data_IF_392210223869
#
_entry.id   IF_392210223869
#
_cell.length_a   1.000
_cell.length_b   1.000
_cell.length_c   1.000
_cell.angle_alpha   90.00
_cell.angle_beta   90.00
_cell.angle_gamma   90.00
#
_symmetry.space_group_name_H-M   'P 1'
#
loop_
_entity.id
_entity.type
_entity.pdbx_description
1 polymer ?
#
# COMPACT_ATOMS: atom_id res chain seq x y z
N UNK A 1 -38.81 -80.34 -2.97
CA UNK A 1 -39.07 -78.66 -4.58
C UNK A 1 -38.07 -77.69 -4.53
N UNK A 2 -37.37 -77.27 -5.21
CA UNK A 2 -36.81 -75.87 -5.64
C UNK A 2 -36.00 -75.01 -4.26
N UNK A 3 -34.58 -75.41 -4.90
CA UNK A 3 -33.84 -74.40 -4.46
C UNK A 3 -34.06 -73.06 -5.04
N UNK A 4 -33.35 -72.45 -4.19
CA UNK A 4 -32.83 -70.54 -4.95
C UNK A 4 -32.63 -69.47 -3.91
N UNK A 5 -31.17 -69.20 -3.83
CA UNK A 5 -30.63 -68.56 -4.31
C UNK A 5 -30.96 -67.15 -4.49
N UNK A 6 -30.43 -66.24 -2.94
CA UNK A 6 -30.29 -64.68 -2.97
C UNK A 6 -28.96 -64.39 -2.37
N UNK A 7 -28.18 -64.60 -3.71
CA UNK A 7 -27.06 -63.60 -4.55
C UNK A 7 -26.66 -62.32 -3.34
N UNK A 8 -25.48 -62.62 -3.13
CA UNK A 8 -24.06 -61.37 -2.56
C UNK A 8 -24.50 -60.28 -2.18
N UNK A 9 -23.45 -59.97 -1.27
CA UNK A 9 -23.63 -58.60 -0.96
C UNK A 9 -22.50 -57.62 -2.23
N UNK A 10 -22.82 -56.46 -1.58
CA UNK A 10 -21.43 -55.28 -2.57
C UNK A 10 -21.12 -54.31 -1.70
N UNK A 11 -19.95 -54.26 -1.19
CA UNK A 11 -19.17 -53.57 -0.43
C UNK A 11 -19.26 -51.89 -1.24
N UNK A 12 -18.74 -50.93 -0.27
CA UNK A 12 -18.29 -49.90 -0.60
C UNK A 12 -19.25 -48.45 -1.05
N UNK A 13 -20.10 -47.75 0.17
CA UNK A 13 -20.16 -46.13 0.25
C UNK A 13 -19.05 -45.69 0.71
N UNK A 14 -17.84 -45.40 -0.39
CA UNK A 14 -17.10 -44.49 -0.07
C UNK A 14 -18.04 -42.91 -0.36
N UNK A 15 -18.41 -42.41 0.70
CA UNK A 15 -18.62 -41.23 1.06
C UNK A 15 -17.97 -40.58 0.97
N UNK A 16 -16.82 -39.92 0.07
CA UNK A 16 -16.22 -38.43 0.16
C UNK A 16 -16.97 -37.44 0.62
N UNK A 17 -17.86 -37.10 1.43
CA UNK A 17 -18.66 -36.48 1.94
C UNK A 17 -17.66 -35.83 3.22
N UNK A 18 -17.41 -33.92 2.33
CA UNK A 18 -16.71 -33.04 2.80
C UNK A 18 -18.12 -32.64 3.08
N UNK A 19 -18.05 -32.70 4.83
CA UNK A 19 -18.63 -32.51 5.66
C UNK A 19 -19.20 -31.48 5.88
N UNK A 20 -20.68 -30.58 5.15
CA UNK A 20 -21.01 -28.89 4.76
C UNK A 20 -20.28 -28.34 6.28
N UNK A 21 -20.60 -28.83 7.16
CA UNK A 21 -20.69 -27.96 8.65
C UNK A 21 -18.55 -27.78 8.13
N UNK A 22 -18.03 -28.83 8.62
CA UNK A 22 -16.57 -28.92 8.37
C UNK A 22 -15.72 -28.06 7.32
N UNK A 23 -16.17 -27.69 5.88
CA UNK A 23 -16.01 -26.95 5.21
C UNK A 23 -16.12 -25.57 5.53
N UNK A 24 -17.24 -25.71 5.95
CA UNK A 24 -17.47 -23.85 6.08
C UNK A 24 -16.85 -23.57 7.35
N UNK A 25 -16.62 -24.41 8.13
CA UNK A 25 -15.47 -23.80 9.54
C UNK A 25 -14.69 -23.66 8.94
N UNK A 26 -13.89 -24.41 8.17
CA UNK A 26 -12.71 -24.26 7.41
C UNK A 26 -12.34 -22.56 7.02
N UNK A 27 -12.98 -22.06 5.32
CA UNK A 27 -13.29 -21.31 5.09
C UNK A 27 -14.01 -19.36 6.08
N UNK A 28 -14.81 -20.02 7.05
CA UNK A 28 -14.94 -19.17 7.89
C UNK A 28 -13.74 -19.15 8.68
N UNK A 29 -13.05 -20.10 9.60
CA UNK A 29 -11.47 -19.39 9.87
C UNK A 29 -10.22 -18.80 9.17
N UNK A 30 -10.27 -19.15 7.97
CA UNK A 30 -9.22 -18.58 7.49
C UNK A 30 -9.66 -17.34 6.72
N UNK A 31 -10.78 -17.09 6.35
CA UNK A 31 -11.89 -15.61 6.02
C UNK A 31 -11.95 -15.13 7.22
N UNK A 32 -12.40 -15.11 8.47
CA UNK A 32 -12.02 -14.14 9.50
C UNK A 32 -10.26 -13.57 9.71
N UNK A 33 -9.41 -14.80 9.41
CA UNK A 33 -7.99 -14.08 10.05
C UNK A 33 -7.83 -13.23 8.69
N UNK A 34 -7.82 -13.23 7.72
CA UNK A 34 -7.96 -12.33 6.84
C UNK A 34 -7.88 -10.89 6.87
N UNK A 35 -9.63 -10.71 7.15
CA UNK A 35 -10.36 -9.33 7.88
C UNK A 35 -9.68 -8.93 9.03
N UNK A 36 -9.42 -9.75 10.36
CA UNK A 36 -8.63 -9.27 11.35
C UNK A 36 -7.65 -8.68 10.88
N UNK A 37 -6.73 -9.18 10.11
CA UNK A 37 -5.07 -8.71 10.21
C UNK A 37 -5.36 -7.42 9.70
N UNK A 38 -5.85 -7.38 8.80
CA UNK A 38 -5.80 -5.69 8.37
C UNK A 38 -6.26 -4.71 9.42
N UNK A 39 -7.28 -5.09 10.26
CA UNK A 39 -8.11 -4.26 11.31
C UNK A 39 -6.95 -4.23 12.47
N UNK A 40 -6.18 -5.32 13.05
CA UNK A 40 -5.02 -5.69 14.41
C UNK A 40 -3.60 -4.98 13.25
N UNK A 41 -3.47 -4.64 12.32
CA UNK A 41 -2.38 -4.12 11.90
C UNK A 41 -2.45 -2.50 12.04
N UNK A 42 -3.91 -1.97 11.50
CA UNK A 42 -4.23 -0.79 11.46
C UNK A 42 -4.15 -0.47 12.97
N UNK A 43 -4.10 -0.89 13.52
CA UNK A 43 -4.76 -0.50 15.41
C UNK A 43 -3.59 -0.46 16.09
N UNK A 44 -2.48 -1.34 15.39
CA UNK A 44 -1.36 -1.09 15.99
C UNK A 44 -0.39 -0.13 15.92
N UNK A 45 -0.67 0.18 13.94
CA UNK A 45 -0.25 1.55 13.49
C UNK A 45 -0.71 2.58 14.01
N UNK A 46 -1.79 2.73 14.76
CA UNK A 46 -2.66 4.01 15.13
C UNK A 46 -2.55 4.20 16.15
N UNK A 47 -2.17 3.65 17.11
CA UNK A 47 -1.48 3.52 18.53
C UNK A 47 -0.79 4.72 18.16
N UNK A 48 -0.86 5.88 19.30
CA UNK A 48 -0.17 7.48 19.52
C UNK A 48 1.08 6.63 19.80
N UNK A 49 2.16 7.06 19.07
CA UNK A 49 3.42 6.58 19.66
C UNK A 49 3.75 7.04 20.42
N UNK A 50 3.68 7.09 22.08
CA UNK A 50 3.73 7.35 23.30
C UNK A 50 5.40 7.78 22.91
N UNK A 51 6.05 9.08 22.92
CA UNK A 51 7.07 9.40 23.20
C UNK A 51 8.35 7.96 23.00
N UNK A 52 8.28 7.65 21.38
CA UNK A 52 9.18 6.24 21.35
C UNK A 52 11.09 7.45 21.40
N UNK A 53 11.59 6.99 22.47
CA UNK A 53 13.25 7.82 22.60
C UNK A 53 13.84 7.08 21.45
N UNK A 54 14.58 7.38 20.82
CA UNK A 54 15.38 6.87 19.69
C UNK A 54 16.36 5.82 20.35
N UNK A 55 16.35 4.49 19.74
CA UNK A 55 17.21 3.26 20.57
C UNK A 55 18.18 3.16 19.36
N UNK A 56 19.65 2.70 20.19
CA UNK A 56 20.20 2.39 19.11
C UNK A 56 19.70 1.14 18.13
N UNK A 57 19.29 0.36 18.14
CA UNK A 57 18.49 0.00 17.03
C UNK A 57 17.27 0.86 15.66
N UNK A 58 17.06 1.55 16.24
CA UNK A 58 16.53 2.82 15.48
C UNK A 58 17.53 2.95 14.57
N UNK A 59 18.47 3.89 15.51
CA UNK A 59 19.37 4.65 14.69
C UNK A 59 20.43 3.89 13.61
N UNK A 60 20.50 2.42 13.65
CA UNK A 60 21.10 1.19 12.83
C UNK A 60 20.86 0.94 11.64
N UNK A 61 19.19 0.98 11.61
CA UNK A 61 18.23 0.85 10.45
C UNK A 61 18.21 2.45 9.64
N UNK A 62 17.68 3.70 10.44
CA UNK A 62 18.27 4.70 9.47
C UNK A 62 19.60 4.92 9.04
N UNK A 63 20.92 4.57 9.72
CA UNK A 63 22.65 5.15 8.93
C UNK A 63 21.92 3.94 7.84
N UNK A 64 21.82 2.62 7.84
CA UNK A 64 21.55 1.53 6.31
C UNK A 64 20.23 2.22 5.48
N UNK A 65 19.62 2.70 5.70
CA UNK A 65 18.42 4.29 4.61
C UNK A 65 18.97 5.29 4.20
N UNK A 66 20.19 5.82 5.05
CA UNK A 66 20.90 7.21 4.91
C UNK A 66 22.22 6.52 3.95
N UNK A 67 22.44 5.57 3.67
CA UNK A 67 23.56 5.24 2.85
C UNK A 67 24.90 5.22 3.88
N UNK A 68 25.00 5.61 5.51
CA UNK A 68 26.52 5.74 6.23
C UNK A 68 26.77 4.65 7.06
N UNK A 69 27.83 4.55 7.09
CA UNK A 69 28.30 3.91 8.07
C UNK A 69 28.99 4.34 9.58
N UNK A 70 28.42 4.08 11.21
CA UNK A 70 29.17 4.34 12.43
C UNK A 70 29.49 2.85 12.93
N UNK A 71 30.19 3.55 13.94
CA UNK A 71 30.70 2.99 15.04
C UNK A 71 29.50 2.13 16.04
N UNK A 72 29.27 1.65 17.00
CA UNK A 72 28.16 1.14 17.77
C UNK A 72 28.29 2.75 19.23
N UNK A 73 29.65 2.93 19.41
CA UNK A 73 30.63 4.02 20.20
C UNK A 73 29.79 5.27 19.65
N UNK A 74 29.86 5.58 18.05
CA UNK A 74 29.56 6.77 17.60
C UNK A 74 27.65 7.33 17.84
N UNK A 75 27.31 6.11 17.61
CA UNK A 75 25.98 5.81 17.84
C UNK A 75 25.50 5.85 19.11
N UNK A 76 25.76 5.88 20.46
CA UNK A 76 25.80 6.11 21.30
C UNK A 76 25.86 7.36 21.65
N UNK A 77 26.55 8.03 21.56
CA UNK A 77 27.24 9.28 21.48
C UNK A 77 25.79 10.36 20.87
N UNK A 78 25.69 9.67 19.54
CA UNK A 78 24.30 10.78 18.92
C UNK A 78 22.88 10.39 19.53
N UNK A 79 22.88 9.38 20.50
CA UNK A 79 21.37 9.03 20.76
C UNK A 79 20.91 9.73 21.92
N UNK A 80 21.70 10.67 22.51
CA UNK A 80 21.45 11.43 23.37
C UNK A 80 20.51 13.07 22.70
N UNK A 81 21.77 13.69 21.93
CA UNK A 81 21.51 14.28 21.19
C UNK A 81 20.03 14.45 20.36
N UNK A 82 20.07 13.60 19.32
CA UNK A 82 18.88 13.06 18.54
C UNK A 82 17.67 12.76 19.65
N UNK A 83 17.70 12.59 20.67
CA UNK A 83 16.39 12.57 21.82
C UNK A 83 16.22 13.70 21.72
N UNK A 84 16.91 14.80 21.85
CA UNK A 84 16.67 16.03 22.17
C UNK A 84 16.23 16.30 21.36
N UNK A 85 16.53 17.14 19.89
CA UNK A 85 16.21 16.85 18.36
C UNK A 85 14.69 16.32 18.63
N UNK A 86 14.34 15.22 18.72
CA UNK A 86 13.12 15.02 18.55
C UNK A 86 12.25 15.16 19.61
N UNK A 87 12.25 15.54 20.68
CA UNK A 87 11.34 16.46 21.68
C UNK A 87 11.18 18.13 21.07
N UNK A 88 12.36 18.32 20.44
CA UNK A 88 12.26 19.80 19.65
C UNK A 88 11.07 20.02 18.56
N UNK A 89 11.21 18.50 17.81
CA UNK A 89 9.76 18.85 16.89
C UNK A 89 9.21 18.16 17.18
N UNK A 90 8.15 17.76 17.94
CA UNK A 90 7.36 17.06 18.80
C UNK A 90 6.70 18.52 18.88
N UNK A 91 7.42 19.51 19.64
CA UNK A 91 7.11 20.76 19.89
C UNK A 91 6.71 21.52 19.19
N UNK A 92 7.43 21.38 17.78
CA UNK A 92 6.82 22.45 16.14
C UNK A 92 5.88 21.86 16.11
N UNK A 93 5.41 20.36 16.16
CA UNK A 93 4.26 19.30 15.89
C UNK A 93 3.18 20.07 16.19
N UNK A 94 3.04 20.23 17.15
CA UNK A 94 2.17 20.98 18.13
C UNK A 94 1.55 22.30 17.78
N UNK A 95 2.07 23.24 16.94
CA UNK A 95 2.15 24.74 16.48
C UNK A 95 0.94 24.62 15.72
N UNK A 96 -0.24 24.94 15.57
CA UNK A 96 -1.27 24.47 14.46
C UNK A 96 -1.31 25.54 13.60
N UNK A 97 -0.46 24.83 12.22
CA UNK A 97 -0.55 24.96 10.83
C UNK A 97 -1.78 25.06 10.23
N UNK A 98 -2.42 25.71 9.53
CA UNK A 98 -4.14 25.84 8.70
C UNK A 98 -3.12 25.53 7.39
N UNK A 99 -4.06 24.56 6.55
CA UNK A 99 -3.47 24.46 5.29
C UNK A 99 -4.30 25.49 4.17
N UNK A 100 -4.28 26.23 4.34
CA UNK A 100 -4.47 27.46 3.57
C UNK A 100 -3.11 28.27 3.82
N UNK A 101 -2.25 28.30 4.43
CA UNK A 101 -0.73 28.80 5.05
C UNK A 101 0.03 28.30 3.68
N UNK A 102 0.48 28.85 2.75
CA UNK A 102 1.67 28.50 1.86
C UNK A 102 2.23 27.92 2.81
N UNK A 103 3.75 27.32 1.64
CA UNK A 103 4.64 26.71 2.30
C UNK A 103 5.48 28.19 2.14
N UNK A 104 6.51 28.21 3.57
CA UNK A 104 7.36 29.38 3.01
C UNK A 104 8.28 29.31 1.68
N UNK A 105 8.58 28.28 1.62
CA UNK A 105 9.64 27.92 0.29
C UNK A 105 8.80 28.38 -1.12
N UNK A 106 8.31 29.22 -1.40
CA UNK A 106 7.76 29.51 -2.66
C UNK A 106 8.95 29.22 -3.84
N UNK A 107 8.38 28.46 -4.96
CA UNK A 107 8.89 28.08 -6.09
C UNK A 107 8.14 28.43 -7.44
N UNK A 108 9.03 29.80 -7.68
CA UNK A 108 8.17 30.91 -8.78
C UNK A 108 9.49 30.35 -10.26
N UNK A 109 8.79 29.70 -11.15
CA UNK A 109 9.64 28.80 -12.37
C UNK A 109 10.48 29.96 -13.25
N UNK A 110 9.61 31.00 -12.73
CA UNK A 110 9.65 32.56 -14.28
C UNK A 110 10.96 33.07 -13.93
N UNK A 111 11.80 32.69 -15.01
CA UNK A 111 12.98 33.75 -14.92
C UNK A 111 13.29 35.13 -16.05
N UNK A 112 13.91 36.37 -15.21
CA UNK A 112 13.59 37.36 -15.88
C UNK A 112 13.75 37.11 -17.25
N UNK A 113 13.25 38.20 -17.65
CA UNK A 113 13.29 38.32 -19.47
C UNK A 113 12.10 36.67 -20.29
N UNK A 114 11.18 36.21 -19.24
CA UNK A 114 10.32 35.19 -20.38
C UNK A 114 9.09 36.07 -20.34
N UNK A 115 8.72 35.77 -21.74
CA UNK A 115 7.46 36.30 -21.86
C UNK A 115 6.17 35.44 -22.03
N UNK A 116 5.45 35.47 -21.29
CA UNK A 116 4.04 34.60 -21.07
C UNK A 116 3.31 35.26 -22.42
N UNK A 117 2.51 34.39 -23.14
CA UNK A 117 1.16 34.86 -23.91
C UNK A 117 0.14 35.29 -23.00
N UNK A 118 0.08 36.54 -22.97
CA UNK A 118 -0.82 37.40 -22.01
C UNK A 118 -2.59 37.34 -22.67
N UNK A 119 -2.40 36.96 -24.12
CA UNK A 119 -3.54 36.28 -24.49
C UNK A 119 -4.32 34.60 -24.20
N UNK A 120 -5.26 34.78 -23.17
CA UNK A 120 -6.08 33.64 -23.51
C UNK A 120 -6.75 33.10 -24.34
N UNK A 121 -6.15 31.83 -24.69
CA UNK A 121 -6.79 31.43 -25.82
C UNK A 121 -8.48 30.39 -25.19
N UNK A 122 -8.94 30.87 -26.44
CA UNK A 122 -10.56 29.70 -26.15
C UNK A 122 -10.07 28.46 -25.97
N UNK A 123 -10.43 27.15 -25.09
CA UNK A 123 -9.99 26.10 -24.84
C UNK A 123 -10.15 25.25 -26.46
N UNK A 124 -9.42 24.88 -26.77
CA UNK A 124 -9.81 23.67 -28.18
C UNK A 124 -9.70 22.83 -27.73
N UNK A 125 -11.02 21.82 -27.02
CA UNK A 125 -11.40 20.64 -26.63
C UNK A 125 -10.76 19.72 -28.53
N UNK A 126 -9.73 18.96 -28.73
CA UNK A 126 -9.62 18.33 -29.62
C UNK A 126 -10.73 17.20 -29.92
N UNK A 127 -11.88 17.06 -31.03
CA UNK A 127 -12.32 15.94 -31.22
C UNK A 127 -11.57 14.68 -31.69
N UNK A 128 -11.46 13.97 -30.95
CA UNK A 128 -10.79 12.32 -30.59
C UNK A 128 -11.88 11.92 -31.42
N UNK A 129 -11.00 11.28 -33.18
CA UNK A 129 -11.31 10.58 -33.77
C UNK A 129 -11.54 9.27 -33.73
N UNK A 130 -12.97 8.91 -32.56
CA UNK A 130 -12.91 7.42 -32.60
C UNK A 130 -12.89 6.35 -33.58
N UNK A 131 -11.73 5.12 -33.42
CA UNK A 131 -11.15 4.63 -34.12
C UNK A 131 -12.11 3.63 -34.50
N UNK A 132 -12.85 2.92 -35.29
CA UNK A 132 -13.38 1.70 -35.76
C UNK A 132 -12.73 0.50 -34.96
N UNK A 133 -13.55 -0.34 -34.49
CA UNK A 133 -13.24 -1.56 -33.78
C UNK A 133 -13.03 -2.23 -34.46
N UNK A 134 -11.76 -2.66 -34.33
CA UNK A 134 -10.58 -3.76 -35.12
C UNK A 134 -11.07 -4.71 -35.16
N UNK A 135 -11.52 -5.94 -36.27
CA UNK A 135 -11.78 -7.01 -36.85
C UNK A 135 -10.86 -8.51 -35.69
N UNK A 136 -9.50 -7.64 -35.34
CA UNK A 136 -8.50 -8.60 -35.15
C UNK A 136 -7.80 -7.85 -33.89
N UNK A 137 -7.58 -8.65 -32.86
CA UNK A 137 -6.84 -7.82 -31.66
C UNK A 137 -5.49 -7.23 -31.97
N UNK A 138 -4.67 -8.19 -32.96
CA UNK A 138 -2.95 -8.60 -32.84
C UNK A 138 -3.29 -7.16 -33.76
N UNK A 139 -3.88 -6.15 -34.27
CA UNK A 139 -3.71 -4.76 -35.28
C UNK A 139 -3.81 -4.00 -34.26
N UNK A 140 -3.93 -4.04 -33.11
CA UNK A 140 -3.94 -2.97 -32.04
C UNK A 140 -2.79 -2.37 -31.59
N UNK A 141 -1.53 -3.51 -31.48
CA UNK A 141 -0.78 -3.41 -31.05
C UNK A 141 0.60 -2.79 -31.46
N UNK A 142 0.10 -2.28 -32.78
CA UNK A 142 0.88 -1.22 -33.94
C UNK A 142 0.46 -0.23 -33.80
N UNK A 143 -1.20 0.10 -33.12
CA UNK A 143 -1.81 1.89 -33.19
C UNK A 143 -0.79 2.59 -33.09
N UNK A 144 -0.35 3.89 -33.58
CA UNK A 144 0.25 5.14 -33.17
C UNK A 144 -0.61 6.08 -32.40
N UNK A 145 -0.66 6.13 -31.02
CA UNK A 145 -0.51 6.74 -29.99
C UNK A 145 -0.35 8.53 -30.72
N UNK A 146 -1.35 8.88 -31.36
CA UNK A 146 -1.64 10.69 -32.07
C UNK A 146 -2.23 11.33 -30.85
N UNK A 147 -1.74 11.91 -29.82
CA UNK A 147 -2.53 12.86 -28.83
C UNK A 147 -3.50 14.34 -29.81
#
# INVERSE_FOLDING_TARGET
MKKSQKSKGTTSKNNENLERRRFMKYFFSIGLASILLPVVLWSKLWKPQEDKKLTIGTLKEATKISGLEFTETELEMMLEGLNQQLKNYQQLRNVPLANDVPSSLGFDPIMPGMTFPETQHPLKISQLKVSEVPTSLESVAFWSVQS
#
